data_IF_721227232270
#
_entry.id   IF_721227232270
#
_cell.length_a   1.000
_cell.length_b   1.000
_cell.length_c   1.000
_cell.angle_alpha   90.00
_cell.angle_beta   90.00
_cell.angle_gamma   90.00
#
_symmetry.space_group_name_H-M   'P 1'
#
loop_
_entity.id
_entity.type
_entity.pdbx_description
1 polymer ?
#
# COMPACT_ATOMS: atom_id res chain seq x y z
N UNK A 1 -0.66 -20.85 36.71
CA UNK A 1 -1.06 -19.87 35.98
C UNK A 1 -2.62 -19.89 35.83
N UNK A 2 -3.34 -19.38 36.37
CA UNK A 2 -4.70 -19.66 36.33
C UNK A 2 -5.54 -19.28 34.63
N UNK A 3 -6.31 -19.47 34.58
CA UNK A 3 -6.67 -19.41 32.60
C UNK A 3 -7.60 -17.71 32.95
N UNK A 4 -8.16 -17.13 34.08
CA UNK A 4 -8.37 -16.28 33.90
C UNK A 4 -6.67 -15.09 33.65
N UNK A 5 -5.45 -15.39 33.98
CA UNK A 5 -4.69 -14.87 34.55
C UNK A 5 -3.79 -14.69 32.74
N UNK A 6 -3.97 -15.74 31.80
CA UNK A 6 -3.13 -16.15 30.94
C UNK A 6 -3.90 -15.07 29.57
N UNK A 7 -5.45 -14.93 30.31
CA UNK A 7 -6.45 -13.85 29.17
C UNK A 7 -6.24 -12.64 29.56
N UNK A 8 -6.22 -12.49 30.89
CA UNK A 8 -5.53 -10.71 30.78
C UNK A 8 -4.55 -10.34 30.62
N UNK A 9 -3.16 -11.46 30.40
CA UNK A 9 -2.01 -11.00 30.19
C UNK A 9 -1.58 -10.94 28.20
N UNK A 10 -2.88 -11.78 27.69
CA UNK A 10 -2.91 -11.91 26.38
C UNK A 10 -3.61 -10.35 26.07
N UNK A 11 -4.81 -9.65 26.60
CA UNK A 11 -5.47 -8.53 25.88
C UNK A 11 -5.33 -7.56 26.67
N UNK A 12 -4.25 -7.24 27.42
CA UNK A 12 -2.76 -6.41 27.97
C UNK A 12 -2.30 -6.62 26.48
N UNK A 13 -1.43 -7.16 26.31
CA UNK A 13 -0.66 -7.47 24.99
C UNK A 13 -1.61 -6.83 23.74
N UNK A 14 -2.38 -7.71 23.73
CA UNK A 14 -3.09 -6.89 22.07
C UNK A 14 -3.18 -5.49 22.33
N UNK A 15 -4.09 -4.94 23.32
CA UNK A 15 -4.46 -3.49 23.69
C UNK A 15 -3.15 -2.75 23.34
N UNK A 16 -2.02 -3.31 23.80
CA UNK A 16 -0.87 -2.12 23.98
C UNK A 16 -0.20 -2.77 22.65
N UNK A 17 -0.19 -3.14 22.00
CA UNK A 17 0.14 -3.53 20.24
C UNK A 17 -0.94 -2.82 19.39
N UNK A 18 -1.86 -3.04 19.65
CA UNK A 18 -3.37 -1.89 19.07
C UNK A 18 -2.84 -0.17 18.83
N UNK A 19 -2.82 -0.02 20.65
CA UNK A 19 -2.44 1.38 21.14
C UNK A 19 -1.17 1.77 20.36
N UNK A 20 -0.01 1.26 20.02
CA UNK A 20 1.14 1.45 19.19
C UNK A 20 0.57 1.47 17.93
N UNK A 21 -0.21 0.93 17.53
CA UNK A 21 -0.57 0.70 15.99
C UNK A 21 -1.45 1.70 15.71
N UNK A 22 -2.16 2.44 16.69
CA UNK A 22 -2.76 3.43 16.15
C UNK A 22 -2.34 4.73 16.10
N UNK A 23 -1.34 4.42 17.25
CA UNK A 23 -0.43 5.82 17.29
C UNK A 23 0.36 6.29 15.64
N UNK A 24 0.74 4.79 15.12
CA UNK A 24 1.78 4.98 14.49
C UNK A 24 0.31 4.89 12.79
N UNK A 25 -0.59 4.88 13.16
CA UNK A 25 -1.76 5.43 11.52
C UNK A 25 -1.93 7.00 12.03
N UNK A 26 -2.07 7.43 13.08
CA UNK A 26 -2.27 8.73 13.50
C UNK A 26 -0.88 9.31 13.05
N UNK A 27 0.22 9.22 13.48
CA UNK A 27 1.41 9.78 12.95
C UNK A 27 1.66 10.07 11.64
N UNK A 28 1.30 8.56 10.86
CA UNK A 28 1.04 8.77 9.49
C UNK A 28 0.22 9.91 8.43
N UNK A 29 -1.12 9.41 9.20
CA UNK A 29 -1.90 10.65 8.58
C UNK A 29 -2.13 11.72 9.02
N UNK A 30 -1.56 12.50 10.25
CA UNK A 30 -0.92 13.51 11.04
C UNK A 30 0.66 14.28 10.34
N UNK A 31 0.93 13.24 9.48
CA UNK A 31 2.33 14.03 9.03
C UNK A 31 2.21 15.24 8.20
N UNK A 32 2.98 16.06 8.97
CA UNK A 32 2.68 17.58 8.25
C UNK A 32 3.55 17.70 6.85
N UNK A 33 3.44 18.33 5.86
CA UNK A 33 4.51 18.35 4.59
C UNK A 33 5.81 18.87 4.97
N UNK A 34 6.48 18.43 4.75
CA UNK A 34 7.94 19.04 5.05
C UNK A 34 7.97 20.61 5.07
N UNK A 35 8.33 21.29 6.01
CA UNK A 35 8.68 22.86 5.66
C UNK A 35 9.21 23.45 4.52
N UNK A 36 10.39 22.86 4.08
CA UNK A 36 10.91 22.68 2.40
C UNK A 36 10.54 22.37 1.50
N UNK A 37 9.87 21.36 1.27
CA UNK A 37 8.68 20.76 0.62
C UNK A 37 7.47 21.77 0.04
N UNK A 38 6.95 22.17 1.43
CA UNK A 38 5.40 23.00 1.30
C UNK A 38 6.19 24.48 0.88
N UNK A 39 7.18 25.13 1.01
CA UNK A 39 7.55 26.40 1.20
C UNK A 39 8.71 26.76 -0.70
N UNK A 40 9.52 25.96 -1.12
CA UNK A 40 9.39 25.61 -2.05
C UNK A 40 9.23 24.72 -3.53
N UNK A 41 8.79 23.37 -3.05
CA UNK A 41 8.57 22.82 -4.26
C UNK A 41 7.02 22.53 -4.30
N UNK A 42 5.96 23.31 -3.04
CA UNK A 42 4.53 22.95 -3.71
C UNK A 42 4.15 24.10 -4.42
N UNK A 43 4.82 25.04 -4.39
CA UNK A 43 4.17 25.99 -6.02
C UNK A 43 4.90 26.16 -7.06
N UNK A 44 6.08 25.18 -7.01
CA UNK A 44 5.93 25.02 -8.29
C UNK A 44 5.55 24.32 -8.77
N UNK A 45 5.19 22.94 -7.82
CA UNK A 45 4.54 21.91 -8.29
C UNK A 45 3.14 22.48 -9.12
N UNK A 46 2.39 23.06 -8.19
CA UNK A 46 1.04 23.58 -8.59
C UNK A 46 1.15 24.86 -9.89
N UNK A 47 1.87 25.38 -9.70
CA UNK A 47 2.44 26.28 -11.37
C UNK A 47 2.35 25.25 -12.76
N UNK A 48 3.13 23.85 -12.08
CA UNK A 48 3.28 23.40 -13.38
C UNK A 48 1.82 22.13 -13.62
N UNK A 49 0.80 21.56 -12.84
CA UNK A 49 0.03 21.21 -12.69
C UNK A 49 -0.98 22.02 -13.15
N UNK A 50 -1.28 23.42 -13.16
CA UNK A 50 -1.79 24.60 -14.18
C UNK A 50 -2.02 24.46 -15.14
N UNK A 51 -0.49 23.86 -15.87
CA UNK A 51 -0.06 23.83 -17.29
C UNK A 51 -0.17 22.97 -17.89
N UNK A 52 -0.90 21.81 -17.17
CA UNK A 52 -1.09 20.28 -18.10
C UNK A 52 -2.36 20.09 -18.52
N UNK A 53 -2.21 20.15 -19.84
CA UNK A 53 -3.32 20.12 -20.73
C UNK A 53 -3.94 18.60 -20.08
N UNK A 54 -5.77 19.29 -19.82
CA UNK A 54 -6.73 18.30 -19.39
C UNK A 54 -6.59 17.12 -20.16
N UNK A 55 -6.62 17.13 -21.59
CA UNK A 55 -6.48 16.14 -22.48
C UNK A 55 -5.06 14.67 -21.95
N UNK A 56 -4.09 15.42 -21.06
CA UNK A 56 -2.98 14.44 -21.21
C UNK A 56 -3.66 13.80 -19.51
N UNK A 57 -4.24 14.62 -18.92
CA UNK A 57 -4.49 14.42 -17.28
C UNK A 57 -5.59 12.96 -17.90
N UNK A 58 -6.64 13.28 -18.39
CA UNK A 58 -7.70 11.96 -18.81
C UNK A 58 -6.83 10.91 -19.56
N UNK A 59 -5.83 10.70 -20.85
CA UNK A 59 -4.92 9.82 -21.22
C UNK A 59 -4.25 8.90 -19.51
N UNK A 60 -3.63 10.10 -19.09
CA UNK A 60 -3.03 9.50 -18.21
C UNK A 60 -4.23 8.35 -17.41
N UNK A 61 -5.32 8.99 -16.41
CA UNK A 61 -6.20 8.52 -15.93
C UNK A 61 -7.13 6.89 -16.64
N UNK A 62 -7.37 6.76 -17.75
CA UNK A 62 -7.74 6.08 -18.72
C UNK A 62 -6.49 5.35 -18.93
N UNK A 63 -5.03 5.54 -18.76
CA UNK A 63 -4.11 4.42 -18.47
C UNK A 63 -4.03 3.67 -17.65
N UNK A 64 -3.89 4.18 -16.68
CA UNK A 64 -3.73 3.59 -15.23
C UNK A 64 -5.42 2.71 -15.06
N UNK A 65 -6.54 2.91 -15.56
CA UNK A 65 -7.54 2.49 -14.94
C UNK A 65 -7.50 1.03 -16.01
N UNK A 66 -7.11 1.22 -17.45
CA UNK A 66 -6.75 0.22 -18.23
C UNK A 66 -5.71 -0.78 -17.30
N UNK A 67 -4.76 -0.09 -17.33
CA UNK A 67 -3.60 -1.16 -16.13
C UNK A 67 -4.11 -1.99 -15.13
N UNK A 68 -5.23 -1.77 -14.27
CA UNK A 68 -5.98 -1.73 -13.24
C UNK A 68 -6.20 -3.12 -13.57
N UNK A 69 -7.25 -3.01 -14.42
CA UNK A 69 -7.99 -4.14 -15.23
C UNK A 69 -7.14 -5.10 -15.84
N UNK A 70 -6.32 -4.76 -16.40
CA UNK A 70 -5.06 -5.90 -16.84
C UNK A 70 -4.42 -6.34 -15.82
N UNK A 71 -4.09 -5.61 -14.71
CA UNK A 71 -2.93 -6.59 -13.93
C UNK A 71 -4.30 -7.37 -12.76
N UNK A 72 -5.04 -7.14 -12.53
CA UNK A 72 -6.04 -7.51 -11.83
C UNK A 72 -6.82 -8.83 -12.26
N UNK A 73 -7.11 -8.89 -13.92
CA UNK A 73 -7.64 -9.59 -14.52
C UNK A 73 -6.66 -11.40 -14.92
N UNK A 74 -5.32 -10.49 -15.21
CA UNK A 74 -4.20 -11.09 -16.01
C UNK A 74 -2.97 -11.20 -15.04
N UNK A 75 -2.49 -10.22 -14.31
CA UNK A 75 -1.01 -10.12 -13.74
C UNK A 75 -1.39 -10.36 -12.59
N UNK A 76 -2.12 -10.75 -11.95
CA UNK A 76 -2.14 -11.39 -10.20
C UNK A 76 -1.34 -12.86 -10.27
N UNK A 77 -1.34 -13.75 -11.53
CA UNK A 77 -0.61 -15.02 -11.32
C UNK A 77 0.90 -14.42 -12.20
N UNK A 78 0.85 -13.54 -12.22
CA UNK A 78 2.49 -12.91 -13.44
C UNK A 78 2.93 -12.34 -11.89
N UNK A 79 1.97 -11.65 -11.10
CA UNK A 79 3.11 -11.41 -9.47
C UNK A 79 3.16 -12.65 -8.99
N UNK A 80 2.26 -13.28 -8.89
CA UNK A 80 2.70 -14.41 -7.69
C UNK A 80 3.80 -15.56 -8.21
N UNK A 81 4.35 -15.19 -9.25
CA UNK A 81 5.66 -15.57 -9.83
C UNK A 81 6.92 -14.64 -9.54
N UNK A 82 6.82 -13.56 -9.35
CA UNK A 82 7.81 -12.44 -8.51
C UNK A 82 8.02 -12.75 -7.16
N UNK A 83 7.29 -13.57 -6.44
CA UNK A 83 8.13 -14.13 -4.96
C UNK A 83 7.71 -15.36 -4.54
N UNK A 84 7.95 -16.09 -3.40
CA UNK A 84 7.69 -17.05 -3.12
C UNK A 84 6.96 -17.23 -2.59
N UNK A 85 5.28 -17.60 -3.07
CA UNK A 85 3.87 -17.43 -2.82
C UNK A 85 3.92 -18.49 -1.85
N UNK A 86 4.31 -19.90 -1.62
CA UNK A 86 4.23 -20.99 -0.61
C UNK A 86 5.09 -20.71 -0.24
N UNK A 87 6.35 -20.19 0.19
CA UNK A 87 7.17 -20.01 1.40
C UNK A 87 6.24 -18.91 2.38
N UNK A 88 5.43 -18.18 1.60
CA UNK A 88 4.87 -16.70 2.25
C UNK A 88 3.34 -17.17 3.13
N UNK A 89 2.72 -18.26 2.50
CA UNK A 89 1.71 -18.84 3.21
C UNK A 89 1.49 -20.12 3.83
N UNK A 90 2.73 -20.82 3.92
CA UNK A 90 3.66 -21.61 4.77
C UNK A 90 4.13 -20.96 6.19
N UNK A 91 4.74 -19.74 6.20
CA UNK A 91 5.30 -18.98 6.99
C UNK A 91 3.82 -18.38 7.60
N UNK A 92 3.14 -17.84 7.06
CA UNK A 92 1.35 -17.55 7.55
C UNK A 92 1.19 -18.97 8.65
N UNK A 93 0.54 -19.73 8.06
CA UNK A 93 0.11 -20.86 8.76
C UNK A 93 1.04 -21.16 10.04
N UNK A 94 2.68 -21.36 10.10
CA UNK A 94 3.48 -20.97 11.10
C UNK A 94 2.76 -20.33 12.00
N UNK A 95 2.99 -19.34 11.96
CA UNK A 95 2.87 -17.71 12.53
C UNK A 95 0.94 -18.29 13.31
N UNK A 96 -0.09 -18.70 12.64
CA UNK A 96 -1.07 -18.71 13.26
C UNK A 96 -1.31 -20.10 13.84
N UNK A 97 -0.18 -21.06 13.60
CA UNK A 97 -0.30 -21.86 14.80
C UNK A 97 0.39 -21.44 16.09
N UNK A 98 1.35 -20.98 15.74
CA UNK A 98 2.22 -20.27 16.59
C UNK A 98 0.84 -19.33 17.61
N UNK A 99 0.63 -18.83 17.40
CA UNK A 99 -0.35 -17.74 17.77
C UNK A 99 -1.48 -18.06 18.54
N UNK A 100 -1.94 -19.42 18.16
CA UNK A 100 -3.22 -20.19 18.60
C UNK A 100 -2.81 -20.56 19.74
N UNK A 101 -1.48 -20.99 20.20
CA UNK A 101 -1.12 -21.63 21.02
C UNK A 101 -0.47 -20.44 22.15
N UNK A 102 0.44 -19.39 21.91
CA UNK A 102 0.90 -18.68 22.60
C UNK A 102 0.36 -16.97 22.12
N UNK A 103 0.10 -16.28 22.57
CA UNK A 103 0.15 -14.73 21.86
C UNK A 103 1.11 -14.24 23.43
N UNK A 104 2.40 -13.51 22.01
CA UNK A 104 3.30 -12.67 23.06
C UNK A 104 4.09 -11.80 21.91
N UNK A 105 4.35 -10.78 22.97
CA UNK A 105 5.42 -9.50 22.14
C UNK A 105 6.20 -10.34 20.73
N UNK A 106 7.04 -11.48 21.39
CA UNK A 106 8.03 -12.20 20.46
C UNK A 106 7.29 -12.67 19.00
N UNK A 107 6.16 -13.55 19.36
CA UNK A 107 5.50 -14.35 18.09
C UNK A 107 4.88 -12.89 17.07
N UNK A 108 4.32 -11.63 17.97
CA UNK A 108 3.48 -10.78 17.23
C UNK A 108 4.77 -10.04 15.98
N UNK A 109 6.14 -9.82 17.09
CA UNK A 109 6.93 -9.01 16.01
C UNK A 109 7.67 -10.27 15.17
N UNK A 110 7.74 -11.61 15.17
CA UNK A 110 8.15 -11.77 13.98
C UNK A 110 7.57 -11.67 12.94
N UNK A 111 6.46 -11.34 13.15
CA UNK A 111 5.10 -11.32 11.74
C UNK A 111 6.04 -9.84 11.43
N UNK A 112 5.73 -8.79 12.03
CA UNK A 112 6.36 -7.60 11.24
C UNK A 112 7.50 -7.63 11.34
N UNK A 113 8.62 -8.43 11.73
CA UNK A 113 10.17 -8.24 10.90
C UNK A 113 10.27 -8.93 9.46
N UNK A 114 9.48 -10.07 8.61
CA UNK A 114 9.31 -10.73 7.71
C UNK A 114 8.67 -9.41 7.27
N UNK A 115 7.40 -9.03 7.44
CA UNK A 115 6.88 -7.89 6.65
C UNK A 115 7.82 -6.69 6.57
N UNK A 116 8.47 -6.30 7.29
CA UNK A 116 9.63 -4.82 7.19
C UNK A 116 10.92 -5.28 6.50
N UNK A 117 11.14 -7.07 6.32
CA UNK A 117 12.30 -7.17 5.51
C UNK A 117 11.55 -7.37 4.24
N UNK A 118 10.46 -7.61 3.70
CA UNK A 118 9.72 -8.10 2.20
C UNK A 118 9.78 -6.69 2.24
N UNK A 119 9.05 -5.05 2.62
CA UNK A 119 9.50 -4.11 1.87
C UNK A 119 10.28 -3.29 2.04
N UNK A 120 11.53 -3.83 2.70
CA UNK A 120 12.75 -3.00 2.38
C UNK A 120 13.25 -3.66 1.44
N UNK A 121 13.25 -5.16 0.65
CA UNK A 121 13.52 -5.81 -0.78
C UNK A 121 12.67 -4.86 -1.78
N UNK A 122 11.02 -4.84 -1.59
CA UNK A 122 10.45 -4.44 -2.64
C UNK A 122 10.51 -2.90 -2.65
N UNK A 123 11.27 -1.79 -2.03
CA UNK A 123 11.87 -0.89 -1.73
C UNK A 123 13.13 -0.85 -2.63
N UNK A 124 13.80 -1.96 -2.59
CA UNK A 124 15.09 -1.96 -3.44
C UNK A 124 15.43 -2.15 -4.97
N UNK A 125 14.13 -2.73 -4.90
CA UNK A 125 13.85 -3.46 -6.40
C UNK A 125 13.66 -1.99 -7.15
N UNK A 126 12.20 -1.31 -6.17
CA UNK A 126 11.72 -0.20 -7.14
C UNK A 126 12.99 0.75 -7.39
N UNK A 127 13.76 1.24 -6.55
CA UNK A 127 14.83 1.92 -6.63
C UNK A 127 15.82 1.84 -7.63
N UNK A 128 16.36 0.37 -7.48
CA UNK A 128 17.02 -0.40 -8.76
C UNK A 128 16.40 0.04 -10.44
N UNK A 129 15.11 -0.55 -10.45
CA UNK A 129 14.03 -0.47 -11.92
C UNK A 129 14.57 1.40 -11.97
N UNK A 130 14.14 1.85 -11.55
CA UNK A 130 14.46 3.80 -11.64
C UNK A 130 15.52 3.80 -11.73
N UNK A 131 16.19 3.60 -10.96
CA UNK A 131 18.02 3.43 -11.46
C UNK A 131 18.61 3.04 -13.16
N UNK A 132 18.36 1.85 -13.04
CA UNK A 132 18.75 0.93 -14.52
C UNK A 132 18.00 1.90 -16.08
N UNK A 133 16.84 1.70 -15.55
CA UNK A 133 15.88 2.29 -16.93
C UNK A 133 15.84 3.61 -16.97
N UNK A 134 16.15 4.29 -16.19
CA UNK A 134 16.33 5.90 -15.91
C UNK A 134 18.31 6.53 -16.50
N UNK A 135 19.27 5.14 -16.13
CA UNK A 135 20.31 5.40 -17.30
C UNK A 135 20.30 4.40 -18.67
N UNK A 136 19.93 3.89 -18.68
CA UNK A 136 19.32 3.02 -20.39
C UNK A 136 18.35 4.63 -21.29
N UNK A 137 18.20 5.32 -20.64
CA UNK A 137 17.01 6.20 -21.20
C UNK A 137 16.32 5.86 -21.91
N UNK A 138 15.94 4.79 -21.27
CA UNK A 138 14.53 3.24 -21.77
C UNK A 138 13.10 4.06 -20.74
N UNK A 139 13.70 5.35 -19.80
CA UNK A 139 12.56 5.75 -19.15
C UNK A 139 11.66 4.86 -18.03
N UNK A 140 10.43 5.71 -17.71
CA UNK A 140 10.02 4.61 -16.37
C UNK A 140 9.18 3.49 -16.83
N UNK A 141 9.01 2.21 -15.98
CA UNK A 141 8.04 1.04 -16.43
C UNK A 141 6.89 1.72 -17.24
N UNK A 142 6.33 0.84 -17.84
CA UNK A 142 4.81 0.92 -18.06
C UNK A 142 4.12 1.07 -17.05
N UNK A 143 2.77 1.44 -17.49
CA UNK A 143 1.74 2.11 -15.68
C UNK A 143 1.11 0.40 -15.37
N UNK A 144 1.10 -1.21 -16.43
CA UNK A 144 0.85 -2.14 -15.55
C UNK A 144 1.80 -2.76 -15.21
N UNK A 145 3.25 -2.53 -15.26
CA UNK A 145 4.15 -3.16 -14.70
C UNK A 145 4.76 -1.98 -13.70
N UNK A 146 4.33 -0.57 -13.36
CA UNK A 146 4.32 0.12 -11.96
C UNK A 146 2.76 -0.63 -11.31
N UNK A 147 2.18 -0.38 -11.52
CA UNK A 147 0.47 -1.43 -10.87
C UNK A 147 0.49 -2.50 -10.59
N UNK A 148 1.74 -3.68 -10.69
CA UNK A 148 2.16 -4.57 -10.61
C UNK A 148 2.74 -4.66 -9.54
N UNK A 149 3.85 -3.77 -9.20
CA UNK A 149 4.92 -3.50 -8.11
C UNK A 149 4.46 -3.28 -7.18
N UNK A 150 3.49 -2.29 -7.00
CA UNK A 150 2.22 -1.71 -5.79
C UNK A 150 1.80 -3.22 -5.46
N UNK A 151 0.91 -3.75 -6.18
CA UNK A 151 0.46 -5.12 -5.87
C UNK A 151 1.09 -6.28 -5.23
N UNK A 152 2.11 -6.45 -6.26
CA UNK A 152 3.28 -7.31 -5.21
C UNK A 152 3.42 -7.05 -4.23
N UNK A 153 3.55 -6.10 -3.70
CA UNK A 153 4.33 -5.46 -2.21
C UNK A 153 3.40 -5.47 -0.99
N UNK A 154 1.80 -4.96 -1.55
CA UNK A 154 0.51 -4.87 -0.17
C UNK A 154 0.56 -6.39 -0.73
N UNK A 155 0.29 -7.86 -1.54
CA UNK A 155 0.16 -8.73 -1.70
C UNK A 155 0.92 -9.42 -0.83
N UNK A 156 2.14 -9.21 -1.04
CA UNK A 156 3.58 -9.87 0.19
C UNK A 156 3.21 -9.64 1.69
N UNK A 157 2.48 -8.50 1.70
CA UNK A 157 1.95 -7.84 3.50
C UNK A 157 1.07 -8.37 3.73
N UNK A 158 -0.23 -8.67 2.87
CA UNK A 158 -1.46 -9.10 2.79
C UNK A 158 -1.39 -10.50 3.68
N UNK A 159 -0.42 -11.49 2.63
CA UNK A 159 -0.19 -12.83 3.16
C UNK A 159 0.60 -13.07 4.26
N UNK A 160 1.65 -12.65 4.86
CA UNK A 160 2.26 -12.31 5.88
C UNK A 160 1.42 -12.12 7.04
N UNK A 161 0.44 -11.09 6.61
CA UNK A 161 -0.43 -11.27 8.05
C UNK A 161 -1.48 -12.76 7.95
N UNK A 162 -1.18 -13.51 6.89
CA UNK A 162 -2.37 -14.57 7.07
C UNK A 162 -3.68 -14.30 6.04
N UNK A 163 -3.97 -13.20 5.30
CA UNK A 163 -4.98 -12.56 4.59
C UNK A 163 -4.66 -12.93 3.19
N UNK A 164 -5.81 -13.16 2.01
CA UNK A 164 -5.73 -13.15 0.85
C UNK A 164 -6.31 -12.70 0.23
N UNK A 165 -5.95 -12.17 -1.36
CA UNK A 165 -6.25 -11.01 -1.79
C UNK A 165 -7.02 -11.03 -3.17
N UNK A 166 -7.89 -12.32 -3.22
CA UNK A 166 -8.60 -12.60 -4.87
C UNK A 166 -9.65 -12.12 -4.58
N UNK A 167 -10.81 -11.85 -3.62
CA UNK A 167 -11.76 -11.04 -3.72
C UNK A 167 -11.81 -9.85 -3.97
N UNK A 168 -13.14 -9.68 -4.26
CA UNK A 168 -13.38 -8.04 -4.93
C UNK A 168 -13.46 -7.21 -3.48
N UNK A 169 -13.92 -7.69 -2.31
CA UNK A 169 -14.03 -6.80 -1.15
C UNK A 169 -12.22 -6.49 -1.14
N UNK A 170 -11.55 -7.61 -0.87
CA UNK A 170 -10.38 -7.46 -0.70
C UNK A 170 -9.46 -6.92 -1.76
N UNK A 171 -9.68 -6.90 -3.33
CA UNK A 171 -9.17 -5.58 -4.27
C UNK A 171 -9.96 -4.15 -3.81
N UNK A 172 -11.43 -4.32 -3.27
CA UNK A 172 -11.18 -3.00 -2.91
C UNK A 172 -10.40 -2.07 -1.40
N UNK A 173 -10.82 -3.29 -1.21
CA UNK A 173 -9.82 -3.03 0.62
C UNK A 173 -8.21 -2.39 -0.29
N UNK A 174 -7.35 -3.16 -0.71
CA UNK A 174 -6.20 -2.73 -1.50
C UNK A 174 -6.37 -1.42 -2.46
N UNK A 175 -7.20 -1.02 -2.74
CA UNK A 175 -7.15 -0.18 -3.77
C UNK A 175 -7.62 1.08 -3.12
N UNK A 176 -8.35 1.31 -1.69
CA UNK A 176 -8.97 2.09 -0.48
C UNK A 176 -6.92 2.22 0.20
N UNK A 177 -5.96 1.37 0.22
CA UNK A 177 -4.85 1.70 0.90
C UNK A 177 -4.30 2.46 0.25
N UNK A 178 -3.65 2.18 -1.40
CA UNK A 178 -3.88 3.09 -2.39
C UNK A 178 -4.17 4.30 -2.01
N UNK A 179 -5.45 4.00 -2.41
CA UNK A 179 -5.81 5.99 -1.88
C UNK A 179 -5.37 6.79 -0.53
N UNK A 180 -5.69 6.17 0.88
CA UNK A 180 -5.45 6.46 1.37
C UNK A 180 -3.82 6.97 1.63
N UNK A 181 -2.62 6.12 0.81
CA UNK A 181 -1.51 6.69 0.96
C UNK A 181 -1.20 8.06 0.15
N UNK A 182 -2.08 7.68 -1.25
CA UNK A 182 -1.43 8.55 -2.47
C UNK A 182 -2.11 10.00 -2.05
N UNK A 183 -3.29 10.27 -1.60
CA UNK A 183 -3.65 11.61 -0.83
C UNK A 183 -3.30 12.36 0.30
N UNK A 184 -2.54 13.41 0.08
CA UNK A 184 -2.22 14.27 0.72
C UNK A 184 -3.10 15.42 1.66
N UNK A 185 -4.46 15.36 1.54
CA UNK A 185 -5.72 16.05 2.10
C UNK A 185 -6.49 15.08 2.74
N UNK A 186 -7.24 15.98 3.56
CA UNK A 186 -8.02 14.91 4.46
C UNK A 186 -8.94 14.12 3.58
N UNK A 187 -8.75 14.20 2.94
CA UNK A 187 -9.75 12.60 2.02
C UNK A 187 -8.85 11.16 2.39
N UNK A 188 -7.83 11.69 2.52
CA UNK A 188 -6.83 10.16 3.34
C UNK A 188 -7.24 9.44 4.01
N UNK A 189 -8.06 10.36 5.16
CA UNK A 189 -8.91 9.96 6.46
C UNK A 189 -10.30 8.93 5.82
N UNK A 190 -10.60 9.60 4.91
CA UNK A 190 -12.06 8.67 4.25
C UNK A 190 -11.60 8.08 3.71
N UNK A 191 -10.80 7.41 3.33
CA UNK A 191 -9.84 6.48 2.71
C UNK A 191 -9.91 5.23 3.52
N UNK A 192 -9.06 6.00 4.81
CA UNK A 192 -8.78 4.86 5.48
C UNK A 192 -9.18 4.21 6.42
N UNK A 193 -10.91 5.21 7.22
CA UNK A 193 -12.18 4.69 7.64
C UNK A 193 -12.39 3.91 6.80
N UNK A 194 -12.97 3.96 5.43
CA UNK A 194 -13.36 2.71 4.43
C UNK A 194 -12.39 1.78 4.52
N UNK A 195 -11.33 1.35 4.61
CA UNK A 195 -10.34 0.11 5.07
C UNK A 195 -10.96 -0.23 6.06
N UNK A 196 -11.20 0.27 7.13
CA UNK A 196 -11.38 -0.50 8.59
C UNK A 196 -12.83 -1.00 8.00
N UNK A 197 -13.69 -0.06 7.30
CA UNK A 197 -14.76 -0.86 7.48
C UNK A 197 -15.26 -1.68 6.23
N UNK A 198 -14.90 -2.33 5.37
CA UNK A 198 -14.22 -2.81 4.07
C UNK A 198 -13.47 -3.94 5.06
N UNK A 199 -12.54 -4.19 5.72
CA UNK A 199 -11.80 -5.01 6.46
C UNK A 199 -12.79 -5.65 7.89
N UNK A 200 -13.73 -4.56 8.69
CA UNK A 200 -14.27 -5.36 9.31
C UNK A 200 -15.69 -6.40 8.50
N UNK A 201 -15.83 -6.02 7.33
CA UNK A 201 -17.32 -6.63 6.51
C UNK A 201 -16.22 -7.89 6.19
N UNK A 202 -14.88 -7.80 5.88
CA UNK A 202 -14.76 -8.96 5.44
C UNK A 202 -14.17 -10.48 6.19
N UNK A 203 -13.95 -9.68 7.27
CA UNK A 203 -13.58 -10.62 8.34
C UNK A 203 -14.63 -11.36 9.21
N UNK A 204 -15.83 -10.48 8.90
CA UNK A 204 -17.20 -11.32 9.60
C UNK A 204 -18.10 -11.57 8.71
N UNK A 205 -17.58 -11.70 7.16
CA UNK A 205 -18.43 -12.54 6.49
C UNK A 205 -19.65 -11.45 5.70
N UNK A 206 -19.62 -10.27 6.06
CA UNK A 206 -20.82 -9.26 5.64
C UNK A 206 -20.75 -9.41 4.45
N UNK A 207 -22.06 -9.69 3.50
CA UNK A 207 -22.03 -9.07 2.11
C UNK A 207 -22.04 -7.86 2.44
N UNK A 208 -21.04 -7.20 1.11
CA UNK A 208 -20.86 -5.49 1.32
C UNK A 208 -21.34 -5.40 -1.10
N UNK A 209 -21.85 -4.58 -1.50
CA UNK A 209 -22.36 -4.15 -2.82
C UNK A 209 -21.03 -3.35 -2.56
N UNK A 210 -19.87 -4.23 -3.32
CA UNK A 210 -18.56 -3.53 -3.85
C UNK A 210 -19.12 -3.24 -5.61
N UNK A 211 -18.90 -1.89 -5.50
CA UNK A 211 -19.25 -1.37 -7.21
C UNK A 211 -17.43 -0.94 -7.82
N UNK A 212 -16.59 -2.47 -7.74
CA UNK A 212 -14.88 -2.13 -7.75
C UNK A 212 -14.73 -1.35 -8.78
N UNK A 213 -15.34 -1.52 -10.20
CA UNK A 213 -15.23 -0.95 -11.10
C UNK A 213 -15.01 0.72 -10.61
N UNK A 214 -15.93 1.33 -10.12
CA UNK A 214 -16.19 2.57 -9.57
C UNK A 214 -14.89 3.24 -8.59
N UNK A 215 -14.37 1.90 -7.82
CA UNK A 215 -13.55 2.00 -6.72
C UNK A 215 -11.89 2.19 -7.76
N UNK A 216 -11.74 1.33 -8.97
CA UNK A 216 -10.44 1.41 -9.74
C UNK A 216 -10.86 2.72 -10.46
N UNK A 217 -11.69 3.66 -11.09
CA UNK A 217 -11.84 4.30 -11.57
C UNK A 217 -11.08 5.56 -10.68
N UNK A 218 -11.84 5.72 -9.59
CA UNK A 218 -11.40 7.01 -8.35
C UNK A 218 -10.07 6.45 -7.82
N UNK A 219 -9.11 5.19 -7.84
CA UNK A 219 -7.99 4.96 -7.35
C UNK A 219 -7.10 5.30 -8.08
N UNK A 220 -7.53 5.12 -9.90
CA UNK A 220 -6.78 5.83 -11.10
C UNK A 220 -6.39 7.12 -10.87
N UNK A 221 -7.33 7.90 -11.04
CA UNK A 221 -7.24 9.45 -10.79
C UNK A 221 -6.36 9.70 -9.62
N UNK A 222 -6.49 9.07 -8.48
CA UNK A 222 -5.80 9.32 -7.28
C UNK A 222 -4.13 9.27 -7.58
N UNK A 223 -3.98 8.04 -8.54
CA UNK A 223 -2.69 7.71 -8.30
C UNK A 223 -2.02 7.99 -9.71
N UNK A 224 -3.14 8.50 -10.62
CA UNK A 224 -2.35 9.14 -12.47
C UNK A 224 -1.84 11.00 -11.67
N UNK A 225 -2.68 11.32 -11.04
CA UNK A 225 -2.46 12.77 -10.33
C UNK A 225 -1.03 12.99 -9.51
N UNK A 226 -0.68 12.13 -8.51
CA UNK A 226 0.32 12.32 -8.02
C UNK A 226 1.41 11.50 -8.75
N UNK A 227 1.59 10.64 -10.04
CA UNK A 227 2.45 10.43 -10.72
C UNK A 227 2.80 11.01 -11.92
N UNK A 228 1.63 12.23 -12.72
CA UNK A 228 1.96 12.59 -13.65
C UNK A 228 2.78 13.72 -13.64
N UNK A 229 2.37 14.69 -12.45
CA UNK A 229 2.94 15.42 -11.87
C UNK A 229 4.88 15.45 -11.90
N UNK A 230 4.66 13.74 -11.52
CA UNK A 230 6.21 13.85 -11.10
C UNK A 230 6.93 13.74 -12.48
N UNK A 231 6.02 13.05 -13.35
CA UNK A 231 6.41 12.90 -15.11
C UNK A 231 6.59 14.03 -15.97
N UNK A 232 5.90 14.66 -15.56
CA UNK A 232 5.70 16.51 -16.34
C UNK A 232 7.07 17.13 -15.98
N UNK A 233 7.91 17.02 -14.35
CA UNK A 233 9.04 17.48 -14.53
C UNK A 233 9.64 16.47 -14.89
N UNK A 234 10.17 15.32 -15.01
CA UNK A 234 10.99 14.54 -15.69
C UNK A 234 11.16 14.52 -17.55
N UNK A 235 9.99 15.33 -18.03
CA UNK A 235 9.77 15.76 -19.37
C UNK A 235 10.30 16.87 -19.96
N UNK A 236 10.50 18.20 -18.39
CA UNK A 236 11.60 19.19 -18.64
C UNK A 236 13.28 19.28 -18.52
N UNK A 237 13.37 19.64 -19.95
CA UNK A 237 14.85 19.04 -19.91
C UNK A 237 16.25 19.60 -18.92
N UNK A 238 15.60 20.05 -17.63
CA UNK A 238 16.41 21.24 -16.93
C UNK A 238 16.57 20.36 -15.17
N UNK A 239 15.73 19.39 -15.06
CA UNK A 239 15.49 18.64 -14.35
C UNK A 239 16.00 17.22 -14.36
N UNK A 240 17.19 16.62 -14.29
CA UNK A 240 18.00 15.16 -14.20
C UNK A 240 17.49 14.56 -13.19
N UNK A 241 17.44 13.41 -13.03
CA UNK A 241 17.61 12.43 -12.21
C UNK A 241 16.42 12.45 -10.68
N UNK A 242 15.98 12.58 -10.78
CA UNK A 242 13.97 12.76 -10.01
C UNK A 242 13.33 11.48 -10.20
N UNK A 243 13.44 10.63 -11.21
CA UNK A 243 11.96 9.64 -11.48
C UNK A 243 11.62 8.64 -10.33
N UNK A 244 13.41 8.00 -9.98
CA UNK A 244 13.55 6.61 -8.97
C UNK A 244 13.04 7.21 -7.72
N UNK A 245 13.21 8.46 -6.60
CA UNK A 245 12.55 8.78 -5.50
C UNK A 245 11.36 8.93 -5.45
N UNK A 246 10.46 9.51 -6.08
CA UNK A 246 9.11 9.49 -6.51
C UNK A 246 8.62 8.43 -6.34
N UNK A 247 8.84 7.18 -7.35
CA UNK A 247 8.06 5.45 -6.86
C UNK A 247 8.78 5.14 -5.74
N UNK A 248 10.19 5.31 -5.01
CA UNK A 248 10.14 4.81 -3.67
C UNK A 248 9.10 5.11 -3.01
N UNK A 249 8.88 6.72 -2.83
CA UNK A 249 7.93 7.13 -1.80
C UNK A 249 7.16 6.71 -1.60
N UNK A 250 6.28 6.67 -3.00
CA UNK A 250 4.40 5.56 -3.11
C UNK A 250 4.74 4.71 -2.65
N UNK A 251 5.44 3.88 -2.64
CA UNK A 251 5.91 2.42 -2.42
C UNK A 251 6.20 2.31 -1.08
N UNK A 252 6.73 3.19 -0.39
CA UNK A 252 6.71 3.56 0.92
C UNK A 252 5.40 3.32 1.70
N UNK A 253 4.66 4.56 1.04
CA UNK A 253 3.44 5.35 1.59
C UNK A 253 2.43 4.20 1.88
N UNK A 254 2.41 3.46 0.90
CA UNK A 254 1.27 1.88 0.22
C UNK A 254 1.89 1.03 1.43
N UNK A 255 3.65 1.03 1.61
CA UNK A 255 3.63 -0.61 2.67
C UNK A 255 3.22 -0.18 3.83
N UNK A 256 3.18 1.45 4.45
CA UNK A 256 3.27 1.66 5.64
C UNK A 256 1.76 1.17 6.46
N UNK A 257 0.73 1.90 4.96
CA UNK A 257 -0.64 1.52 5.18
C UNK A 257 -1.18 0.47 5.26
N UNK A 258 -0.68 -0.93 4.26
CA UNK A 258 -1.21 -2.13 4.11
C UNK A 258 -0.46 -2.63 5.71
N UNK A 259 0.88 -2.48 5.81
CA UNK A 259 1.46 -3.22 7.14
C UNK A 259 0.28 -2.51 8.50
N UNK A 260 0.19 -1.23 8.70
CA UNK A 260 -0.63 -0.75 9.86
C UNK A 260 -2.23 -1.68 9.25
N UNK A 261 -2.89 -1.37 8.28
CA UNK A 261 -4.57 -2.20 8.14
C UNK A 261 -4.37 -3.62 8.11
N UNK A 262 -3.67 -4.32 7.64
CA UNK A 262 -3.63 -5.79 7.70
C UNK A 262 -3.21 -6.20 9.35
N UNK A 263 -2.20 -5.25 10.33
CA UNK A 263 -1.86 -5.66 11.52
C UNK A 263 -2.91 -5.55 11.96
N UNK A 264 -3.60 -4.42 11.87
CA UNK A 264 -5.17 -4.05 12.44
C UNK A 264 -6.24 -5.31 12.48
N UNK A 265 -6.24 -5.73 11.37
CA UNK A 265 -7.15 -6.81 11.31
C UNK A 265 -6.99 -7.87 12.19
N UNK A 266 -6.01 -8.23 11.75
CA UNK A 266 -4.73 -9.83 12.70
C UNK A 266 -5.04 -9.36 14.15
N UNK A 267 -5.02 -8.15 15.20
CA UNK A 267 -5.38 -7.78 16.31
C UNK A 267 -6.57 -7.97 16.73
N UNK A 268 -7.42 -7.35 15.57
CA UNK A 268 -8.91 -7.83 16.25
C UNK A 268 -9.20 -8.97 16.37
N UNK A 269 -8.77 -10.17 15.46
CA UNK A 269 -9.08 -11.27 15.00
C UNK A 269 -8.45 -12.44 16.28
N UNK A 270 -7.65 -11.86 17.18
CA UNK A 270 -6.75 -12.70 18.39
C UNK A 270 -7.52 -12.63 19.26
#
# INVERSE_FOLDING_TARGET
>A
MNINEIESKKAKILSSQMKKLIKREEKFFNRKENKYIKERISPIKEKIEEKIPEKMIDTFEKAFEKGFYYVFEKGTLIIERTYNLERLKSEADINEYILSKKINNKNLTRIDKRVRKGVIINKGITAAEGAVLGALGIGLPDIPVFISMILRTVYEICLNYGYTYESDEEKAFVLNIICASVNKSAERIIYSNEIDRIGYNIDRGIRSNIKLKNIIVITSRNLSENILFSKVIQGIPIVGIYGGIANYKIISDISEVASIKYKKRLLSKL
#
